data_IF_164836703978
#
_entry.id   IF_164836703978
#
_cell.length_a   1.000
_cell.length_b   1.000
_cell.length_c   1.000
_cell.angle_alpha   90.00
_cell.angle_beta   90.00
_cell.angle_gamma   90.00
#
_symmetry.space_group_name_H-M   'P 1'
#
loop_
_entity.id
_entity.type
_entity.pdbx_description
1 polymer ?
#
# COMPACT_ATOMS: atom_id res chain seq x y z
N UNK A 1 -4.47 24.81 3.65
CA UNK A 1 -4.91 23.46 4.53
C UNK A 1 -6.17 22.27 3.64
N UNK A 2 -6.34 22.96 2.45
CA UNK A 2 -7.55 22.16 2.15
C UNK A 2 -6.78 20.99 0.53
N UNK A 3 -5.75 21.01 0.29
CA UNK A 3 -5.11 19.92 -0.60
C UNK A 3 -4.61 18.88 -0.06
N UNK A 4 -4.74 18.77 0.83
CA UNK A 4 -4.64 17.07 1.50
C UNK A 4 -5.80 15.77 1.62
N UNK A 5 -7.07 16.84 1.64
CA UNK A 5 -8.02 16.19 1.62
C UNK A 5 -8.45 15.78 -0.16
N UNK A 6 -7.49 16.07 -1.50
CA UNK A 6 -8.14 15.73 -2.40
C UNK A 6 -7.54 14.12 -2.63
N UNK A 7 -5.62 13.72 -2.55
CA UNK A 7 -5.32 12.42 -2.20
C UNK A 7 -6.58 11.79 -1.51
N UNK A 8 -7.00 12.04 -0.75
CA UNK A 8 -8.29 10.99 -0.61
C UNK A 8 -8.91 10.26 -1.91
N UNK A 9 -9.21 10.82 -2.58
CA UNK A 9 -9.81 10.31 -3.86
C UNK A 9 -9.38 9.67 -4.66
N UNK A 10 -8.44 8.94 -4.15
CA UNK A 10 -8.46 7.85 -5.06
C UNK A 10 -8.66 6.62 -5.53
N UNK A 11 -10.05 6.65 -5.00
CA UNK A 11 -10.98 5.55 -5.87
C UNK A 11 -11.20 5.69 -7.32
N UNK A 12 -11.09 7.15 -7.80
CA UNK A 12 -12.41 7.79 -8.86
C UNK A 12 -11.27 7.86 -10.08
N UNK A 13 -10.19 7.42 -10.55
CA UNK A 13 -8.91 7.95 -11.56
C UNK A 13 -8.87 6.00 -12.57
N UNK A 14 -10.18 4.90 -11.44
CA UNK A 14 -9.49 3.41 -12.16
C UNK A 14 -10.65 3.88 -13.31
N UNK A 15 -11.60 4.14 -13.61
CA UNK A 15 -12.47 4.00 -14.45
C UNK A 15 -12.36 4.24 -15.88
N UNK A 16 -11.75 6.22 -15.90
CA UNK A 16 -11.24 6.03 -17.14
C UNK A 16 -9.91 6.29 -17.56
N UNK A 17 -8.83 5.34 -16.55
CA UNK A 17 -7.93 4.51 -17.59
C UNK A 17 -8.35 3.16 -17.93
N UNK A 18 -9.22 2.22 -17.11
CA UNK A 18 -9.66 1.13 -17.92
C UNK A 18 -10.55 1.24 -19.44
N UNK A 19 -11.25 1.92 -19.40
CA UNK A 19 -12.54 2.71 -20.60
C UNK A 19 -11.31 3.26 -21.52
N UNK A 20 -9.96 3.98 -20.87
CA UNK A 20 -8.74 4.50 -21.86
C UNK A 20 -8.37 2.94 -22.44
N UNK A 21 -7.88 2.13 -21.63
CA UNK A 21 -7.39 1.09 -22.22
C UNK A 21 -7.84 -0.19 -22.98
N UNK A 22 -9.47 -0.15 -23.03
CA UNK A 22 -10.36 -0.72 -23.49
C UNK A 22 -10.42 -0.29 -25.23
N UNK A 23 -10.64 1.23 -25.09
CA UNK A 23 -10.79 2.29 -26.47
C UNK A 23 -9.57 1.80 -27.27
N UNK A 24 -8.20 1.84 -26.42
CA UNK A 24 -7.39 1.89 -26.89
C UNK A 24 -6.95 0.80 -28.10
N UNK A 25 -7.51 -0.72 -26.80
CA UNK A 25 -7.27 -1.66 -27.52
C UNK A 25 -8.56 -2.06 -28.96
N UNK A 26 -9.58 -1.70 -28.73
CA UNK A 26 -10.85 -1.65 -30.03
C UNK A 26 -10.16 -0.47 -30.91
N UNK A 27 -9.07 0.54 -30.81
CA UNK A 27 -8.92 1.42 -31.97
C UNK A 27 -8.14 0.30 -32.25
N UNK A 28 -6.64 -0.22 -32.02
CA UNK A 28 -5.67 -0.43 -32.32
C UNK A 28 -6.48 -1.75 -33.81
N UNK A 29 -7.25 -1.86 -33.32
CA UNK A 29 -7.94 -3.56 -34.14
C UNK A 29 -7.89 -3.34 -35.64
N UNK A 30 -9.12 -1.39 -35.78
CA UNK A 30 -9.15 -1.44 -37.48
C UNK A 30 -8.10 -0.80 -38.26
N UNK A 31 -6.69 -0.13 -36.70
CA UNK A 31 -5.60 -0.04 -37.51
C UNK A 31 -5.13 -1.05 -37.97
N UNK A 32 -4.49 -2.24 -37.60
CA UNK A 32 -4.33 -3.31 -37.78
C UNK A 32 -4.45 -3.93 -39.40
N UNK A 33 -6.06 -3.82 -39.20
CA UNK A 33 -7.03 -4.11 -40.28
C UNK A 33 -6.19 -3.26 -41.98
N UNK A 34 -6.13 -2.03 -41.28
CA UNK A 34 -5.64 -1.28 -42.30
C UNK A 34 -4.39 -1.27 -43.02
N UNK A 35 -3.01 -1.52 -41.72
CA UNK A 35 -1.82 -1.74 -42.24
C UNK A 35 -1.84 -3.16 -42.90
N UNK A 36 -2.48 -3.97 -42.65
CA UNK A 36 -2.39 -5.31 -43.85
C UNK A 36 -3.04 -5.06 -45.38
N UNK A 37 -3.41 -4.22 -45.36
CA UNK A 37 -4.07 -3.61 -46.53
C UNK A 37 -3.44 -2.47 -47.87
N UNK A 38 -2.99 -1.94 -46.77
CA UNK A 38 -1.79 -0.82 -47.04
C UNK A 38 -0.29 -1.03 -47.26
N UNK A 39 0.14 -1.71 -46.14
CA UNK A 39 1.40 -2.23 -46.39
C UNK A 39 2.13 -2.83 -47.57
N UNK A 40 2.74 -2.10 -48.30
CA UNK A 40 3.51 -2.84 -49.60
C UNK A 40 4.43 -4.39 -49.18
N UNK A 41 4.38 -5.19 -50.02
CA UNK A 41 5.17 -6.26 -49.76
C UNK A 41 6.70 -6.00 -50.17
N UNK A 42 7.19 -5.18 -50.54
CA UNK A 42 8.04 -4.60 -51.26
C UNK A 42 9.38 -4.46 -50.96
N UNK A 43 9.62 -4.26 -49.19
CA UNK A 43 11.17 -4.31 -48.70
C UNK A 43 11.48 -5.69 -48.10
N UNK A 44 12.22 -6.74 -49.45
CA UNK A 44 13.16 -7.31 -49.89
C UNK A 44 13.11 -8.72 -48.64
N UNK A 45 12.20 -8.86 -47.81
CA UNK A 45 12.28 -10.05 -46.99
C UNK A 45 10.38 -9.82 -47.06
N UNK A 46 10.37 -11.42 -47.16
CA UNK A 46 8.43 -12.07 -47.20
C UNK A 46 7.75 -11.87 -45.91
N UNK A 47 8.79 -11.59 -44.90
CA UNK A 47 7.98 -11.77 -43.49
C UNK A 47 7.89 -10.52 -42.81
N UNK A 48 7.74 -8.92 -43.54
CA UNK A 48 7.66 -7.91 -43.40
C UNK A 48 6.79 -7.46 -42.11
N UNK A 49 5.60 -7.92 -43.57
CA UNK A 49 3.92 -7.94 -43.19
C UNK A 49 4.03 -8.77 -42.00
N UNK A 50 4.91 -9.41 -41.43
CA UNK A 50 4.07 -10.46 -40.58
C UNK A 50 4.98 -10.39 -39.13
N UNK A 51 5.56 -9.75 -39.59
CA UNK A 51 6.73 -8.73 -38.18
C UNK A 51 5.73 -7.95 -37.53
N UNK A 52 5.56 -6.63 -38.17
CA UNK A 52 4.60 -5.77 -37.81
C UNK A 52 2.97 -5.96 -37.65
N UNK A 53 2.15 -7.45 -38.02
CA UNK A 53 0.96 -7.55 -37.45
C UNK A 53 1.52 -8.49 -36.17
N UNK A 54 2.27 -9.16 -36.53
CA UNK A 54 2.68 -9.91 -34.67
C UNK A 54 2.95 -8.96 -33.75
N UNK A 55 3.98 -7.71 -34.11
CA UNK A 55 3.68 -6.72 -33.19
C UNK A 55 2.68 -6.20 -32.56
N UNK A 56 2.06 -5.63 -33.74
CA UNK A 56 -0.04 -5.13 -32.86
C UNK A 56 0.11 -6.20 -32.15
N UNK A 57 -0.48 -7.49 -32.92
CA UNK A 57 -1.19 -8.13 -32.07
C UNK A 57 -0.88 -8.49 -30.38
N UNK A 58 0.62 -8.66 -30.51
CA UNK A 58 1.10 -8.44 -28.84
C UNK A 58 1.12 -7.32 -28.14
N UNK A 59 0.60 -6.47 -29.09
CA UNK A 59 0.52 -4.83 -28.24
C UNK A 59 -1.13 -4.83 -27.89
N UNK A 60 -2.11 -5.19 -29.09
CA UNK A 60 -3.51 -5.62 -28.74
C UNK A 60 -3.64 -6.44 -27.34
N UNK A 61 -2.89 -7.64 -27.30
CA UNK A 61 -2.93 -8.90 -26.83
C UNK A 61 -2.55 -8.28 -25.39
N UNK A 62 -1.58 -7.58 -25.21
CA UNK A 62 -0.97 -7.08 -23.49
C UNK A 62 -1.96 -5.81 -23.21
N UNK A 63 -2.54 -5.00 -24.12
CA UNK A 63 -3.36 -4.10 -23.58
C UNK A 63 -4.47 -4.60 -23.04
N UNK A 64 -5.11 -5.84 -23.89
CA UNK A 64 -6.20 -6.42 -23.36
C UNK A 64 -6.16 -6.98 -21.91
N UNK A 65 -5.13 -8.08 -21.93
CA UNK A 65 -4.77 -8.50 -20.70
C UNK A 65 -4.77 -7.47 -19.59
N UNK A 66 -3.87 -6.36 -19.58
CA UNK A 66 -3.23 -5.15 -19.01
C UNK A 66 -5.16 -4.68 -18.19
N UNK A 67 -6.02 -4.45 -19.19
CA UNK A 67 -7.20 -4.38 -18.64
C UNK A 67 -7.89 -4.95 -18.24
N UNK A 68 -8.08 -6.65 -18.60
CA UNK A 68 -8.59 -7.54 -17.63
C UNK A 68 -7.93 -7.57 -16.41
N UNK A 69 -6.74 -7.52 -16.12
CA UNK A 69 -5.97 -7.76 -15.10
C UNK A 69 -6.14 -6.68 -13.98
N UNK A 70 -6.29 -5.30 -14.85
CA UNK A 70 -6.65 -3.95 -13.73
C UNK A 70 -8.10 -4.44 -13.07
N UNK A 71 -8.87 -4.95 -13.91
CA UNK A 71 -10.36 -4.77 -13.63
C UNK A 71 -10.27 -5.51 -12.04
N UNK A 72 -9.58 -7.04 -12.53
CA UNK A 72 -9.76 -7.92 -11.05
C UNK A 72 -8.77 -7.92 -10.49
N UNK A 73 -8.10 -6.21 -10.30
CA UNK A 73 -7.56 -5.71 -9.22
C UNK A 73 -5.79 -6.61 -8.63
N UNK A 74 -5.87 -6.76 -9.90
CA UNK A 74 -4.10 -8.17 -9.48
C UNK A 74 -2.83 -7.44 -10.02
N UNK A 75 -2.49 -7.99 -8.78
CA UNK A 75 -0.80 -7.17 -9.61
C UNK A 75 -0.07 -7.74 -10.79
N UNK A 76 -0.84 -8.53 -11.08
CA UNK A 76 -0.24 -9.33 -12.83
C UNK A 76 -0.41 -7.97 -13.72
N UNK A 77 -1.16 -7.13 -13.16
CA UNK A 77 -1.26 -6.34 -14.24
C UNK A 77 -0.25 -5.21 -14.28
N UNK A 78 0.91 -4.81 -13.12
CA UNK A 78 2.36 -4.53 -13.12
C UNK A 78 3.35 -4.64 -14.69
N UNK A 79 3.49 -5.72 -14.61
CA UNK A 79 4.58 -6.23 -15.39
C UNK A 79 3.87 -6.24 -16.96
N UNK A 80 2.85 -6.59 -16.86
CA UNK A 80 2.03 -6.06 -18.14
C UNK A 80 1.71 -4.31 -18.77
N UNK A 81 1.59 -3.67 -18.11
CA UNK A 81 1.35 -2.32 -18.13
C UNK A 81 2.98 -1.88 -18.36
N UNK A 82 4.36 -2.50 -17.69
CA UNK A 82 5.91 -2.33 -17.82
C UNK A 82 5.98 -2.73 -19.55
N UNK A 83 5.44 -3.71 -20.14
CA UNK A 83 5.53 -4.54 -20.89
C UNK A 83 4.99 -3.69 -22.03
N UNK A 84 4.01 -3.46 -22.20
CA UNK A 84 3.61 -2.13 -23.04
C UNK A 84 3.56 -1.28 -23.15
N UNK A 85 3.90 -0.54 -22.13
CA UNK A 85 5.05 0.95 -22.49
C UNK A 85 5.88 1.33 -22.85
N UNK A 86 6.87 -0.03 -22.35
CA UNK A 86 7.73 -0.68 -23.71
C UNK A 86 7.80 -0.94 -24.85
N UNK A 87 6.96 -1.77 -25.45
CA UNK A 87 6.52 -1.84 -26.23
C UNK A 87 5.91 -0.55 -27.53
N UNK A 88 4.87 0.52 -26.61
CA UNK A 88 4.79 1.77 -27.37
C UNK A 88 6.23 2.38 -27.40
N UNK A 89 7.36 2.81 -26.62
CA UNK A 89 8.49 3.48 -27.01
C UNK A 89 9.41 2.47 -28.01
N UNK A 90 8.91 1.27 -28.38
CA UNK A 90 9.59 0.59 -29.54
C UNK A 90 8.90 1.01 -31.11
N UNK A 91 7.22 0.83 -30.90
CA UNK A 91 6.65 1.38 -31.83
C UNK A 91 7.16 2.96 -32.34
N UNK A 92 6.85 4.05 -31.32
CA UNK A 92 7.59 4.95 -31.74
C UNK A 92 8.84 5.22 -32.40
N UNK A 93 9.67 4.83 -31.93
CA UNK A 93 11.21 4.44 -32.65
C UNK A 93 10.87 3.90 -34.02
N UNK A 94 10.41 2.86 -34.01
CA UNK A 94 9.96 2.15 -35.47
C UNK A 94 9.89 3.30 -36.53
N UNK A 95 8.88 3.70 -36.28
CA UNK A 95 7.80 4.37 -37.08
C UNK A 95 8.62 6.17 -37.54
N UNK A 96 8.95 6.36 -36.30
CA UNK A 96 9.86 7.58 -36.50
C UNK A 96 11.23 7.59 -37.43
N UNK A 97 12.07 6.50 -37.68
CA UNK A 97 13.46 5.73 -37.85
C UNK A 97 12.79 5.39 -39.15
N UNK A 98 11.74 4.63 -39.79
CA UNK A 98 11.15 4.29 -41.03
C UNK A 98 10.75 5.36 -41.87
N UNK A 99 9.73 6.53 -41.49
CA UNK A 99 9.61 7.48 -42.18
C UNK A 99 10.15 8.58 -42.28
N UNK A 100 11.47 8.52 -41.90
CA UNK A 100 12.35 9.22 -41.63
C UNK A 100 13.27 10.37 -42.66
N UNK A 101 12.75 9.57 -43.93
CA UNK A 101 13.08 9.68 -45.06
C UNK A 101 11.66 10.24 -46.25
N UNK A 102 10.68 9.86 -45.59
CA UNK A 102 9.45 9.96 -46.08
C UNK A 102 8.70 11.52 -46.10
N UNK A 103 7.72 11.23 -46.79
CA UNK A 103 7.11 13.01 -46.34
C UNK A 103 6.27 12.61 -45.60
N UNK A 104 5.94 11.60 -44.68
CA UNK A 104 5.22 11.43 -43.99
C UNK A 104 5.89 12.11 -42.22
N UNK A 105 7.40 11.97 -42.14
CA UNK A 105 7.77 11.88 -41.08
C UNK A 105 7.26 12.72 -40.68
N UNK A 106 6.94 14.02 -40.57
CA UNK A 106 5.98 15.05 -39.51
C UNK A 106 4.93 14.32 -38.62
N UNK A 107 4.38 13.50 -39.26
CA UNK A 107 2.83 12.47 -38.92
C UNK A 107 3.44 11.57 -37.88
N UNK A 108 4.78 11.06 -38.00
CA UNK A 108 5.18 9.92 -37.61
C UNK A 108 5.54 10.77 -36.10
N UNK A 109 6.44 11.49 -36.17
CA UNK A 109 6.73 12.47 -35.32
C UNK A 109 5.77 12.74 -34.49
N UNK A 110 4.51 13.39 -35.27
CA UNK A 110 3.63 14.12 -34.37
C UNK A 110 3.34 12.41 -33.39
N UNK A 111 2.67 11.52 -33.93
CA UNK A 111 1.71 9.95 -33.26
C UNK A 111 2.81 10.00 -32.06
N UNK A 112 4.07 9.47 -32.70
CA UNK A 112 4.86 9.31 -31.34
C UNK A 112 4.95 10.03 -29.97
N UNK A 113 4.79 11.72 -30.49
CA UNK A 113 5.66 12.74 -29.43
C UNK A 113 4.05 12.61 -28.80
N UNK A 114 2.56 12.66 -29.56
CA UNK A 114 1.52 13.35 -29.18
C UNK A 114 0.57 11.78 -28.45
N UNK A 115 0.83 10.65 -28.91
CA UNK A 115 0.18 9.61 -28.54
C UNK A 115 0.81 8.59 -27.88
N UNK A 116 1.67 7.77 -28.83
CA UNK A 116 2.76 6.59 -27.63
C UNK A 116 3.40 6.57 -27.35
N UNK A 117 4.06 7.60 -26.92
CA UNK A 117 5.41 8.18 -25.76
C UNK A 117 4.37 8.52 -24.51
N UNK A 118 3.34 9.88 -24.64
CA UNK A 118 2.44 9.80 -23.61
C UNK A 118 1.70 8.91 -23.34
N UNK A 119 1.24 8.09 -24.09
CA UNK A 119 0.52 7.02 -23.58
C UNK A 119 1.51 5.62 -22.42
N UNK A 120 2.69 5.79 -23.33
CA UNK A 120 3.56 4.84 -22.55
C UNK A 120 4.09 5.31 -21.12
N UNK A 121 4.23 6.86 -20.75
CA UNK A 121 4.67 7.24 -19.79
C UNK A 121 3.23 7.40 -19.02
N UNK A 122 1.76 7.58 -19.24
CA UNK A 122 0.86 7.41 -18.36
C UNK A 122 0.68 5.48 -17.76
N UNK A 123 1.35 4.87 -19.03
CA UNK A 123 0.96 3.25 -18.34
C UNK A 123 2.16 2.94 -16.88
N UNK A 124 3.94 3.94 -17.40
CA UNK A 124 4.67 3.65 -16.33
C UNK A 124 4.09 4.52 -15.33
N UNK A 125 4.25 5.43 -15.48
CA UNK A 125 3.79 5.68 -14.02
C UNK A 125 2.67 5.24 -13.14
N UNK A 126 1.35 4.71 -14.12
CA UNK A 126 0.42 3.79 -13.36
C UNK A 126 1.47 2.52 -12.26
N UNK A 127 2.04 2.14 -13.19
CA UNK A 127 2.57 0.47 -12.82
C UNK A 127 3.39 1.01 -11.70
N UNK A 128 4.03 1.43 -11.46
CA UNK A 128 4.80 2.82 -10.52
C UNK A 128 3.98 3.13 -9.30
N UNK A 129 2.58 3.67 -9.63
CA UNK A 129 2.01 3.75 -8.49
C UNK A 129 1.21 2.91 -7.97
N UNK A 130 0.88 1.64 -8.88
CA UNK A 130 0.33 0.79 -7.95
C UNK A 130 1.66 -0.11 -7.38
N UNK A 131 2.62 -0.26 -7.69
CA UNK A 131 3.73 -0.02 -7.02
C UNK A 131 3.83 0.32 -5.28
N UNK A 132 4.27 1.20 -5.27
CA UNK A 132 4.30 2.40 -4.25
C UNK A 132 2.82 3.00 -3.76
N UNK A 133 1.64 2.70 -4.32
CA UNK A 133 0.50 2.61 -3.48
C UNK A 133 0.54 2.10 -1.99
N UNK A 134 0.71 2.88 -1.14
CA UNK A 134 0.69 2.71 0.59
C UNK A 134 -0.51 3.03 1.07
N UNK A 135 -1.09 2.55 2.12
CA UNK A 135 -1.84 2.98 2.91
C UNK A 135 -1.40 4.15 3.60
N UNK A 136 -2.19 5.06 3.73
CA UNK A 136 -1.79 6.33 4.45
C UNK A 136 -1.07 6.13 5.63
N UNK A 137 0.33 6.84 5.42
CA UNK A 137 1.17 6.88 6.66
C UNK A 137 1.60 8.32 7.02
N UNK A 138 1.06 8.38 8.41
CA UNK A 138 1.28 9.50 8.87
C UNK A 138 1.64 9.28 10.36
N UNK A 139 2.25 10.54 10.92
CA UNK A 139 2.85 11.22 12.35
C UNK A 139 1.52 11.42 13.04
N UNK A 140 1.69 10.50 13.70
CA UNK A 140 0.98 11.20 14.89
C UNK A 140 1.22 12.53 15.80
N UNK A 141 -0.06 13.21 15.57
CA UNK A 141 0.18 14.83 15.99
C UNK A 141 -0.51 14.60 17.53
N UNK A 142 0.28 15.59 18.29
CA UNK A 142 -0.74 16.38 19.26
C UNK A 142 -2.14 16.30 19.53
N UNK A 143 -2.63 16.51 18.64
CA UNK A 143 -4.17 16.81 18.54
C UNK A 143 -4.71 15.35 18.28
N UNK A 144 -4.11 14.21 17.26
CA UNK A 144 -4.30 12.76 17.62
C UNK A 144 -4.13 12.42 18.55
N UNK A 145 -3.06 12.63 19.60
CA UNK A 145 -3.11 12.29 20.88
C UNK A 145 -4.21 12.74 21.68
N UNK A 146 -4.83 13.83 21.84
CA UNK A 146 -5.96 14.44 22.12
C UNK A 146 -6.93 14.10 22.27
N UNK A 147 -7.27 13.75 20.75
CA UNK A 147 -8.80 13.33 20.49
C UNK A 147 -9.01 11.66 20.21
N UNK A 148 -8.09 11.05 20.63
CA UNK A 148 -7.87 9.75 20.35
C UNK A 148 -8.26 9.04 21.93
N UNK A 149 -6.82 9.78 22.41
CA UNK A 149 -6.94 9.59 24.14
C UNK A 149 -7.06 10.31 25.08
N UNK A 150 -7.50 11.48 24.90
CA UNK A 150 -8.15 12.50 25.81
C UNK A 150 -9.70 12.03 25.62
N UNK A 151 -10.13 11.39 24.95
CA UNK A 151 -11.52 11.28 24.19
C UNK A 151 -11.93 9.74 24.94
N UNK A 152 -12.58 9.27 25.84
CA UNK A 152 -12.76 7.75 26.45
C UNK A 152 -14.03 6.92 25.41
N UNK A 153 -14.61 8.41 24.78
CA UNK A 153 -15.86 7.78 24.07
C UNK A 153 -14.89 7.52 22.33
N UNK A 154 -14.22 8.45 21.88
CA UNK A 154 -13.52 8.01 20.60
C UNK A 154 -12.62 6.43 20.63
N UNK A 155 -11.94 6.17 21.69
CA UNK A 155 -11.57 4.40 21.87
C UNK A 155 -12.26 3.63 21.90
N UNK A 156 -13.38 4.09 22.42
CA UNK A 156 -14.66 3.02 22.60
C UNK A 156 -14.77 2.39 20.88
N UNK A 157 -15.52 3.83 20.63
CA UNK A 157 -15.97 3.28 18.97
C UNK A 157 -14.66 2.75 18.16
N UNK A 158 -13.50 3.55 18.22
CA UNK A 158 -12.54 2.34 18.00
C UNK A 158 -12.40 1.17 17.68
N UNK A 159 -12.23 0.78 19.02
CA UNK A 159 -12.43 -0.57 19.62
C UNK A 159 -13.76 -1.06 19.04
N UNK A 160 -15.00 -1.03 19.28
CA UNK A 160 -16.13 -1.06 18.74
C UNK A 160 -16.13 -1.59 17.11
N UNK A 161 -15.61 -0.39 16.29
CA UNK A 161 -15.59 -0.56 15.10
C UNK A 161 -14.41 -2.05 14.54
N UNK A 162 -13.41 -2.05 14.50
CA UNK A 162 -12.30 -2.66 14.53
C UNK A 162 -12.44 -2.72 13.22
N UNK A 163 -12.44 -4.11 13.02
CA UNK A 163 -12.53 -4.57 11.11
C UNK A 163 -13.78 -4.44 10.46
N UNK A 164 -14.88 -3.87 11.53
CA UNK A 164 -16.39 -4.18 10.69
C UNK A 164 -16.86 -2.67 10.22
N UNK A 165 -18.06 -2.83 9.56
CA UNK A 165 -18.97 -1.79 9.15
C UNK A 165 -19.99 -1.56 10.18
N UNK A 166 -20.35 -0.87 11.10
CA UNK A 166 -21.10 -0.42 12.06
C UNK A 166 -21.87 0.68 11.76
N UNK A 167 -23.47 0.64 12.01
CA UNK A 167 -24.35 1.78 11.85
C UNK A 167 -24.38 2.73 13.61
N UNK A 168 -24.55 4.20 13.23
CA UNK A 168 -24.59 4.74 14.64
C UNK A 168 -25.12 4.18 15.39
N UNK A 169 -26.44 3.40 15.10
CA UNK A 169 -27.18 2.95 16.50
C UNK A 169 -26.22 2.06 16.63
N UNK A 170 -26.38 0.76 16.28
CA UNK A 170 -25.10 -0.14 16.39
C UNK A 170 -24.29 -0.07 17.50
N UNK A 171 -23.55 0.82 17.54
CA UNK A 171 -22.24 1.87 18.37
C UNK A 171 -22.91 2.45 19.31
N UNK A 172 -23.69 3.03 19.04
CA UNK A 172 -24.65 4.17 20.40
C UNK A 172 -25.05 2.66 21.56
N UNK A 173 -25.75 1.58 20.81
CA UNK A 173 -26.14 0.89 21.41
C UNK A 173 -24.21 -0.12 22.38
N UNK A 174 -23.52 -0.51 21.03
CA UNK A 174 -22.42 -0.71 21.86
C UNK A 174 -21.64 -0.86 22.62
N UNK A 175 -21.26 1.11 22.56
CA UNK A 175 -20.58 1.61 23.51
C UNK A 175 -21.19 2.27 24.77
N UNK A 176 -22.65 2.13 24.86
CA UNK A 176 -23.20 2.47 25.53
C UNK A 176 -23.23 4.03 25.84
N UNK A 177 -23.31 4.99 25.04
CA UNK A 177 -23.32 6.46 24.68
C UNK A 177 -25.17 6.74 23.73
N UNK A 178 -24.19 8.06 24.48
CA UNK A 178 -26.15 8.80 23.19
C UNK A 178 -25.42 8.62 21.85
N UNK A 179 -26.62 8.48 21.47
CA UNK A 179 -26.63 8.72 19.10
C UNK A 179 -25.78 10.35 19.37
N UNK A 180 -25.75 11.27 19.82
CA UNK A 180 -25.48 12.22 19.42
C UNK A 180 -24.07 12.80 19.87
N UNK A 181 -23.50 12.05 21.11
CA UNK A 181 -21.80 11.82 20.89
C UNK A 181 -21.26 10.82 20.44
N UNK A 182 -21.66 9.48 19.82
CA UNK A 182 -21.86 9.36 18.97
C UNK A 182 -21.59 9.73 17.63
N UNK A 183 -22.40 10.35 17.60
CA UNK A 183 -21.94 10.99 15.79
C UNK A 183 -21.01 12.32 16.09
N UNK A 184 -20.89 13.22 17.40
CA UNK A 184 -19.84 14.40 17.07
C UNK A 184 -18.74 13.69 17.08
N UNK A 185 -18.38 12.95 18.04
CA UNK A 185 -17.35 11.71 18.21
C UNK A 185 -16.94 11.25 16.67
N UNK A 186 -18.05 10.38 16.20
CA UNK A 186 -16.97 9.98 15.07
C UNK A 186 -16.87 11.01 13.49
N UNK A 187 -18.01 12.19 13.60
CA UNK A 187 -17.40 13.62 12.75
C UNK A 187 -16.49 13.92 13.22
N UNK A 188 -15.47 14.05 14.40
CA UNK A 188 -14.17 14.54 14.74
C UNK A 188 -13.19 13.16 14.17
N UNK A 189 -13.70 12.31 14.22
CA UNK A 189 -12.32 10.74 14.54
C UNK A 189 -12.54 10.95 12.25
N UNK A 190 -13.76 11.33 12.04
CA UNK A 190 -13.63 11.39 10.35
C UNK A 190 -12.47 12.59 9.59
N UNK A 191 -12.98 13.59 10.51
CA UNK A 191 -12.11 14.78 9.82
C UNK A 191 -10.69 14.62 10.25
N UNK A 192 -10.47 13.62 11.30
CA UNK A 192 -9.46 13.59 11.54
C UNK A 192 -8.38 12.22 11.15
N UNK A 193 -9.18 11.34 9.86
CA UNK A 193 -9.01 10.71 8.85
C UNK A 193 -8.92 8.55 9.83
N UNK A 194 -9.37 9.15 11.28
CA UNK A 194 -9.39 7.71 11.86
C UNK A 194 -10.58 6.69 11.72
N UNK A 195 -11.87 7.00 10.64
CA UNK A 195 -12.70 6.48 10.31
C UNK A 195 -13.40 7.14 8.95
N UNK A 196 -13.95 6.26 8.44
CA UNK A 196 -14.93 6.99 7.12
C UNK A 196 -16.27 5.97 6.85
N UNK A 197 -17.30 6.48 6.11
CA UNK A 197 -18.79 6.04 6.01
C UNK A 197 -18.65 5.65 4.97
N UNK A 198 -19.16 4.43 4.89
CA UNK A 198 -19.18 2.93 4.30
C UNK A 198 -20.83 2.68 3.81
N UNK A 199 -21.31 2.76 3.01
CA UNK A 199 -22.65 2.73 2.82
C UNK A 199 -23.71 3.45 4.11
N UNK A 200 -24.28 2.75 4.64
CA UNK A 200 -25.07 3.37 5.90
C UNK A 200 -24.30 3.04 7.05
N UNK A 201 -23.06 3.11 7.44
CA UNK A 201 -22.49 2.41 8.58
C UNK A 201 -21.29 3.27 8.40
N UNK A 202 -20.25 3.25 9.23
CA UNK A 202 -18.66 3.54 9.47
C UNK A 202 -18.34 2.67 10.01
N UNK A 203 -16.89 2.62 9.18
CA UNK A 203 -15.75 1.47 8.98
C UNK A 203 -14.38 2.80 10.00
N UNK A 204 -13.39 1.73 10.13
CA UNK A 204 -12.06 2.28 10.25
C UNK A 204 -11.50 2.38 9.20
N UNK A 205 -10.56 3.16 9.22
CA UNK A 205 -9.66 3.38 8.19
C UNK A 205 -8.01 2.79 8.54
N UNK A 206 -7.57 1.93 8.09
CA UNK A 206 -6.47 1.12 8.54
C UNK A 206 -5.49 2.44 7.99
N UNK A 207 -5.22 2.50 9.11
CA UNK A 207 -4.10 3.84 9.46
C UNK A 207 -2.40 3.41 9.73
N UNK A 208 -1.39 3.60 9.21
CA UNK A 208 -0.42 3.55 9.34
C UNK A 208 0.46 4.69 10.40
N UNK A 209 0.50 4.35 11.64
CA UNK A 209 0.39 5.49 12.61
C UNK A 209 2.00 5.22 12.83
N UNK A 210 3.03 6.75 12.61
CA UNK A 210 3.95 6.63 13.04
C UNK A 210 4.59 6.94 14.30
N UNK A 211 5.34 6.43 15.01
CA UNK A 211 5.98 7.10 16.31
C UNK A 211 6.43 8.52 16.29
N UNK A 212 5.55 9.52 17.13
CA UNK A 212 6.00 11.44 16.78
C UNK A 212 7.48 10.94 17.65
N UNK A 213 8.56 12.34 16.91
CA UNK A 213 9.80 12.24 18.15
C UNK A 213 9.76 13.00 18.87
N UNK A 214 10.18 12.58 19.78
CA UNK A 214 9.71 13.58 21.09
C UNK A 214 10.02 15.25 21.11
N UNK A 215 10.79 15.47 20.18
CA UNK A 215 11.26 16.93 19.60
C UNK A 215 10.45 17.68 18.79
N UNK A 216 9.53 16.56 18.61
CA UNK A 216 7.86 17.36 18.04
C UNK A 216 7.09 17.86 18.50
N UNK A 217 7.50 17.71 19.97
CA UNK A 217 6.70 18.19 20.69
C UNK A 217 6.59 19.67 21.64
N UNK A 218 5.74 20.25 21.45
CA UNK A 218 6.39 21.49 22.75
C UNK A 218 6.48 21.10 24.13
N UNK A 219 7.06 21.95 25.15
CA UNK A 219 7.24 21.58 26.13
C UNK A 219 6.57 21.18 27.23
N UNK A 220 5.81 21.81 26.77
CA UNK A 220 4.28 22.11 28.10
C UNK A 220 3.68 20.36 27.95
N UNK A 221 4.12 19.95 26.18
CA UNK A 221 3.43 18.77 26.47
C UNK A 221 3.74 17.08 26.20
N UNK A 222 5.30 17.76 26.55
CA UNK A 222 5.90 16.65 26.80
C UNK A 222 5.32 15.55 27.93
N UNK A 223 4.96 15.53 28.88
CA UNK A 223 4.91 15.14 29.94
C UNK A 223 3.28 14.05 29.49
N UNK A 224 2.25 14.91 28.80
CA UNK A 224 1.52 14.08 28.35
C UNK A 224 1.55 13.12 27.43
N UNK A 225 2.74 13.53 26.23
CA UNK A 225 3.05 12.67 25.20
C UNK A 225 3.79 11.28 26.15
N UNK A 226 4.47 11.10 27.32
CA UNK A 226 5.22 10.20 28.01
C UNK A 226 4.03 9.24 28.34
N UNK A 227 3.21 9.77 29.04
CA UNK A 227 2.40 8.73 29.70
C UNK A 227 1.45 8.73 28.83
N UNK A 228 0.97 8.84 27.70
CA UNK A 228 0.59 8.15 26.51
C UNK A 228 1.53 6.82 26.03
N UNK A 229 3.03 7.18 25.73
CA UNK A 229 3.87 6.16 25.08
C UNK A 229 3.93 5.39 26.18
N UNK A 230 4.44 5.36 27.43
CA UNK A 230 4.09 4.44 28.53
C UNK A 230 2.68 3.91 28.76
N UNK A 231 1.76 4.05 28.48
CA UNK A 231 0.73 3.16 28.40
C UNK A 231 0.69 2.71 27.08
N UNK A 232 0.58 2.78 26.15
CA UNK A 232 0.56 2.22 24.72
C UNK A 232 1.99 1.22 24.83
N UNK A 233 3.22 1.12 25.71
CA UNK A 233 3.97 0.12 25.68
C UNK A 233 3.59 -0.87 26.50
N UNK A 234 2.69 -0.02 27.92
CA UNK A 234 2.24 -1.47 28.88
C UNK A 234 1.34 -2.06 28.52
N UNK A 235 0.32 -1.54 27.37
CA UNK A 235 -1.07 -2.43 26.66
C UNK A 235 -0.10 -3.58 25.60
N UNK A 236 0.66 -2.96 24.70
CA UNK A 236 1.95 -3.65 23.91
C UNK A 236 2.62 -4.79 24.24
N UNK A 237 3.42 -4.72 25.77
CA UNK A 237 3.98 -5.40 26.21
C UNK A 237 2.75 -6.96 26.82
N UNK A 238 1.99 -6.47 27.04
CA UNK A 238 0.48 -7.32 27.77
C UNK A 238 0.28 -8.84 26.60
N UNK A 239 0.28 -7.80 25.46
CA UNK A 239 -0.67 -8.52 24.42
C UNK A 239 1.12 -9.20 23.98
N UNK A 240 2.06 -8.90 23.95
CA UNK A 240 3.77 -9.67 23.41
C UNK A 240 3.43 -10.71 24.56
N UNK A 241 3.62 -10.36 25.72
CA UNK A 241 3.64 -11.70 26.89
C UNK A 241 2.49 -12.22 26.65
N UNK A 242 1.07 -12.38 26.25
CA UNK A 242 0.16 -13.18 26.11
C UNK A 242 0.34 -14.18 25.00
N UNK A 243 0.50 -13.32 23.88
CA UNK A 243 1.18 -14.21 22.57
C UNK A 243 2.33 -15.39 22.40
N UNK A 244 3.20 -15.22 23.41
CA UNK A 244 4.60 -15.98 23.40
C UNK A 244 4.19 -16.75 24.60
N UNK A 245 3.29 -16.53 25.85
CA UNK A 245 3.25 -17.51 26.66
C UNK A 245 2.12 -18.79 26.37
N UNK A 246 1.39 -18.51 25.40
CA UNK A 246 0.68 -19.51 24.55
C UNK A 246 0.11 -19.32 22.92
N UNK A 247 1.58 -20.20 22.17
CA UNK A 247 1.41 -19.80 21.22
C UNK A 247 0.66 -21.36 20.62
N UNK A 248 0.30 -22.01 21.09
CA UNK A 248 -0.62 -22.94 20.49
C UNK A 248 -2.11 -22.58 19.81
N UNK A 249 -2.28 -21.09 21.00
CA UNK A 249 -3.45 -20.58 20.44
C UNK A 249 -4.21 -20.04 19.44
N UNK A 250 -2.16 -19.63 18.36
CA UNK A 250 -2.53 -19.48 16.97
C UNK A 250 -2.23 -20.17 15.93
N UNK A 251 -1.88 -21.17 16.28
CA UNK A 251 -1.43 -22.33 15.30
C UNK A 251 -0.31 -21.79 14.53
N UNK A 252 -0.75 -22.43 12.89
CA UNK A 252 0.00 -21.81 11.39
C UNK A 252 0.20 -20.41 11.71
N UNK A 253 -1.12 -19.64 12.50
CA UNK A 253 -1.19 -18.30 12.36
C UNK A 253 0.23 -17.37 12.98
N UNK A 254 1.25 -17.94 14.00
CA UNK A 254 1.73 -17.35 14.61
C UNK A 254 3.07 -17.42 13.61
N UNK A 255 3.89 -16.76 13.39
CA UNK A 255 5.14 -16.23 12.49
C UNK A 255 5.76 -15.33 13.30
N UNK A 256 7.20 -15.68 13.18
CA UNK A 256 7.97 -14.37 14.05
C UNK A 256 9.75 -15.16 13.68
N UNK A 257 10.40 -13.63 13.10
CA UNK A 257 11.64 -14.16 12.98
C UNK A 257 12.32 -12.91 13.81
N UNK A 258 13.40 -13.10 14.34
CA UNK A 258 14.84 -12.25 14.96
C UNK A 258 15.88 -12.68 13.90
N UNK A 259 16.42 -11.41 13.70
CA UNK A 259 17.37 -11.09 13.11
C UNK A 259 18.26 -9.76 13.62
N UNK A 260 20.01 -9.87 13.29
CA UNK A 260 20.48 -9.14 13.59
C UNK A 260 21.27 -8.89 12.20
N UNK A 261 20.90 -7.16 11.88
CA UNK A 261 21.62 -6.94 10.43
C UNK A 261 22.85 -5.49 11.20
N UNK A 262 23.52 -5.61 10.53
CA UNK A 262 24.81 -4.17 10.11
C UNK A 262 24.38 -3.44 8.96
N UNK A 263 23.78 -2.30 9.25
CA UNK A 263 23.12 -0.97 8.53
C UNK A 263 23.89 0.02 9.68
N UNK A 264 24.04 0.76 8.22
CA UNK A 264 24.21 2.28 8.35
C UNK A 264 22.63 2.98 8.49
N UNK A 265 22.65 3.84 9.11
CA UNK A 265 21.44 5.04 9.19
C UNK A 265 20.90 4.94 7.96
N UNK A 266 21.24 5.33 6.57
CA UNK A 266 20.75 5.79 5.68
C UNK A 266 20.33 4.37 4.83
N UNK A 267 20.75 3.05 5.56
CA UNK A 267 20.14 1.57 4.98
C UNK A 267 18.92 1.25 6.05
N UNK A 268 18.96 1.82 7.14
CA UNK A 268 18.17 1.43 8.05
C UNK A 268 16.76 2.17 7.76
N UNK A 269 16.83 3.25 7.16
CA UNK A 269 15.81 4.03 6.66
C UNK A 269 14.97 3.47 5.67
N UNK A 270 15.98 3.31 4.43
CA UNK A 270 15.36 2.42 3.17
C UNK A 270 15.01 0.94 3.71
N UNK A 271 15.63 0.51 4.43
CA UNK A 271 14.41 -0.91 4.80
C UNK A 271 13.67 -0.63 5.69
N UNK A 272 13.00 0.50 6.31
CA UNK A 272 12.21 0.78 7.00
C UNK A 272 11.09 0.64 5.95
N UNK A 273 11.29 1.99 4.58
CA UNK A 273 10.33 2.00 4.00
C UNK A 273 10.03 0.89 2.84
N UNK A 274 10.97 0.01 2.32
CA UNK A 274 10.59 -1.42 1.43
C UNK A 274 9.98 -1.45 2.76
N UNK A 275 10.19 -1.89 3.79
CA UNK A 275 9.22 -3.12 5.19
C UNK A 275 8.29 -2.07 5.33
N UNK A 276 7.31 -1.19 5.29
CA UNK A 276 6.45 -0.20 4.61
C UNK A 276 5.70 -0.39 3.39
N UNK A 277 6.05 -0.44 2.75
CA UNK A 277 5.67 -0.69 1.17
C UNK A 277 5.44 -2.11 0.99
N UNK A 278 5.87 -2.87 1.57
CA UNK A 278 5.36 -4.69 1.79
C UNK A 278 4.06 -4.84 2.55
N UNK A 279 4.21 -3.98 3.66
CA UNK A 279 2.83 -3.72 4.77
C UNK A 279 1.57 -3.08 4.23
N UNK A 280 2.01 -2.10 3.61
CA UNK A 280 0.42 -1.68 2.29
C UNK A 280 0.09 -2.01 1.50
N UNK A 281 1.36 -3.63 1.09
CA UNK A 281 1.14 -4.34 -0.33
C UNK A 281 -0.10 -4.81 0.12
N UNK A 282 0.64 -5.93 1.67
CA UNK A 282 -0.65 -6.79 1.70
C UNK A 282 -1.94 -6.31 2.72
N UNK A 283 -2.09 -5.00 3.13
CA UNK A 283 -3.38 -4.32 3.78
C UNK A 283 -4.45 -3.95 2.39
N UNK A 284 -3.96 -3.67 1.12
CA UNK A 284 -4.75 -3.71 0.29
C UNK A 284 -5.28 -4.70 -0.45
N UNK A 285 -4.72 -6.28 -0.19
CA UNK A 285 -5.27 -7.01 -0.54
C UNK A 285 -6.64 -7.74 -0.39
N UNK A 286 -7.31 -7.33 1.01
CA UNK A 286 -9.03 -7.30 0.73
C UNK A 286 -9.46 -5.93 1.25
N UNK A 287 -9.21 -5.14 0.96
CA UNK A 287 -8.91 -3.67 1.13
C UNK A 287 -10.82 -3.03 0.65
N UNK A 288 -11.48 -4.01 -0.39
CA UNK A 288 -12.75 -3.62 -0.51
C UNK A 288 -13.60 -4.69 0.42
N UNK A 289 -13.45 -5.78 1.32
CA UNK A 289 -14.04 -6.35 2.12
C UNK A 289 -14.71 -7.60 1.54
N UNK A 290 -13.83 -8.06 1.15
CA UNK A 290 -14.12 -9.71 0.33
C UNK A 290 -13.51 -10.30 1.43
N UNK A 291 -14.58 -10.90 2.14
CA UNK A 291 -13.63 -11.76 3.35
C UNK A 291 -14.11 -13.06 2.61
N UNK A 292 -14.36 -13.19 0.89
CA UNK A 292 -13.80 -14.90 0.34
C UNK A 292 -12.43 -14.51 -0.32
N UNK A 293 -11.36 -14.91 0.93
CA UNK A 293 -10.08 -15.80 0.12
C UNK A 293 -10.10 -15.83 -1.25
N UNK A 294 -9.07 -15.37 -1.90
CA UNK A 294 -8.58 -15.75 -3.25
C UNK A 294 -8.40 -17.66 -3.33
N UNK A 295 -9.44 -18.75 -2.89
CA UNK A 295 -9.26 -19.45 -2.91
C UNK A 295 -8.28 -20.25 -1.88
N UNK A 296 -8.30 -19.54 -1.29
CA UNK A 296 -6.20 -19.77 -0.03
C UNK A 296 -6.99 -19.68 1.58
N UNK A 297 -8.13 -19.71 1.40
CA UNK A 297 -8.63 -20.20 3.17
C UNK A 297 -9.21 -18.82 3.84
N UNK A 298 -9.22 -19.55 4.90
CA UNK A 298 -9.98 -18.14 6.23
C UNK A 298 -8.94 -16.75 6.24
N UNK A 299 -10.21 -15.73 5.87
CA UNK A 299 -8.79 -14.56 6.46
C UNK A 299 -8.94 -13.95 7.62
N UNK A 300 -7.88 -13.73 8.22
CA UNK A 300 -7.88 -12.72 9.69
C UNK A 300 -7.35 -11.37 10.02
N UNK A 301 -7.79 -10.50 10.82
CA UNK A 301 -6.99 -9.18 11.46
C UNK A 301 -6.11 -10.21 11.86
N UNK A 302 -4.64 -9.65 11.57
CA UNK A 302 -3.17 -10.21 11.52
C UNK A 302 -2.91 -9.00 12.59
N UNK A 303 -2.26 -8.79 13.58
CA UNK A 303 -1.71 -7.62 14.36
C UNK A 303 -0.49 -7.51 14.20
N UNK A 304 0.50 -6.18 12.79
CA UNK A 304 1.69 -6.56 12.70
C UNK A 304 2.86 -5.83 13.58
N UNK A 305 3.68 -5.60 14.00
CA UNK A 305 4.69 -4.75 14.58
C UNK A 305 6.10 -5.21 14.02
N UNK A 306 6.35 -3.51 13.94
CA UNK A 306 8.39 -3.53 13.18
C UNK A 306 8.80 -2.75 14.05
N UNK A 307 9.80 -2.98 14.92
CA UNK A 307 10.51 -2.30 15.54
C UNK A 307 12.29 -2.82 15.27
N UNK A 308 13.02 -1.57 15.11
CA UNK A 308 14.56 -1.22 14.84
C UNK A 308 15.48 -0.75 15.51
N UNK A 309 15.76 -1.40 16.62
CA UNK A 309 17.35 -0.36 17.45
C UNK A 309 18.84 -0.98 17.26
N UNK A 310 19.07 -0.13 17.53
CA UNK A 310 20.56 -0.77 17.78
C UNK A 310 20.89 -1.09 18.91
N UNK A 311 21.57 -2.36 19.12
CA UNK A 311 22.12 -3.55 20.06
C UNK A 311 22.71 -2.97 21.31
N UNK A 312 23.88 -2.20 20.63
CA UNK A 312 24.27 -1.80 21.76
C UNK A 312 23.63 -0.45 22.44
N UNK A 313 23.12 0.44 22.20
CA UNK A 313 22.20 1.57 22.81
C UNK A 313 20.89 0.63 23.76
N UNK A 314 20.77 -0.42 23.29
CA UNK A 314 19.28 -1.51 24.46
C UNK A 314 20.79 -1.78 25.92
N UNK A 315 21.77 -2.23 25.53
CA UNK A 315 22.03 -2.94 26.45
C UNK A 315 22.85 -2.03 27.56
N UNK A 316 23.27 -0.62 26.97
CA UNK A 316 23.93 0.06 27.55
C UNK A 316 23.27 1.00 29.01
N UNK A 317 22.11 0.83 28.65
CA UNK A 317 21.10 1.51 30.03
C UNK A 317 20.51 0.68 31.32
N UNK A 318 20.62 -0.62 30.84
CA UNK A 318 20.90 -2.18 31.74
C UNK A 318 22.30 -2.51 32.57
N UNK A 319 23.32 -2.23 32.37
CA UNK A 319 24.56 -2.26 32.95
C UNK A 319 24.32 -0.57 34.16
N UNK A 320 23.62 0.10 34.16
CA UNK A 320 23.77 0.86 34.94
C UNK A 320 22.97 0.72 36.20
N UNK A 321 21.90 0.05 36.08
CA UNK A 321 20.65 -0.33 36.54
C UNK A 321 21.01 -1.28 37.33
N UNK A 322 22.08 -2.31 36.74
CA UNK A 322 21.75 -3.99 37.47
C UNK A 322 22.89 -4.40 37.97
N UNK A 323 23.54 -3.35 39.10
CA UNK A 323 24.34 -3.54 39.96
C UNK A 323 24.62 -4.80 41.31
N UNK A 324 23.24 -5.88 40.46
CA UNK A 324 22.99 -7.17 40.86
C UNK A 324 22.20 -7.80 40.00
N UNK A 325 23.84 -8.66 39.65
CA UNK A 325 23.68 -10.02 39.18
C UNK A 325 23.23 -10.88 39.83
N UNK A 326 22.17 -12.22 39.22
CA UNK A 326 21.36 -13.26 39.39
C UNK A 326 22.55 -14.16 39.43
N UNK A 327 22.90 -14.70 40.08
CA UNK A 327 23.70 -15.35 39.86
C UNK A 327 22.93 -17.23 38.94
N UNK A 328 23.34 -17.65 38.00
CA UNK A 328 22.92 -18.20 37.46
C UNK A 328 23.93 -19.82 37.91
N UNK A 329 23.51 -20.75 39.01
CA UNK A 329 23.65 -21.76 39.27
C UNK A 329 24.11 -22.96 38.41
N UNK A 330 25.17 -22.99 38.00
CA UNK A 330 25.64 -24.16 37.06
C UNK A 330 24.71 -25.24 37.72
N UNK A 331 24.38 -26.61 36.71
CA UNK A 331 24.14 -27.86 37.57
C UNK A 331 25.59 -28.79 38.06
N UNK A 332 25.89 -29.37 39.27
CA UNK A 332 27.13 -29.80 39.73
C UNK A 332 26.95 -31.02 38.78
N UNK A 333 28.45 -31.24 38.23
CA UNK A 333 28.38 -32.77 38.34
C UNK A 333 28.74 -33.39 38.96
N UNK A 334 28.32 -34.75 39.73
CA UNK A 334 28.19 -35.54 40.62
C UNK A 334 28.03 -37.05 39.58
N UNK A 335 28.95 -37.90 39.18
CA UNK A 335 29.05 -39.66 38.70
C UNK A 335 30.30 -39.51 39.80
N UNK A 336 30.30 -40.25 40.38
CA UNK A 336 30.85 -41.53 40.72
C UNK A 336 30.83 -43.12 39.54
#
# INVERSE_FOLDING_TARGET
>A
MVHTLEAYRCGVRRRPLLLFLVVATVALVPWIGFLLVTLPDQYQTRHWRLAWVGFDLALVVLLGLAAWFGWRRRRAAVPLLVATAALLCCDAWFDVVLDWNSPDRWLSLATAVLVEVPIAVLLAVRARTIVTAGVASRELTVHDIELVLGNPSAQRLLTLLGTRVMTTDELAAAASLSREEVRATLRELSRAGYVEAAGQGWRDVPLNLRAPRPEDFAEADRPRFEAFWDARLAHELKLFRRAFRHPERFGPWAQGSRARLLLSQGELRRFADEYLELLDRYQLLHADGGGDGDGDGEVRAVALRFYAFPDDLLTADTDSASGRAVPVDGPGRDTP
#
